data_IF_857450169626
#
_entry.id   IF_857450169626
#
_cell.length_a   1.000
_cell.length_b   1.000
_cell.length_c   1.000
_cell.angle_alpha   90.00
_cell.angle_beta   90.00
_cell.angle_gamma   90.00
#
_symmetry.space_group_name_H-M   'P 1'
#
loop_
_entity.id
_entity.type
_entity.pdbx_description
1 polymer ?
#
# COMPACT_ATOMS: atom_id res chain seq x y z
N UNK A 1 46.58 45.82 -12.86
CA UNK A 1 46.30 45.49 -11.53
C UNK A 1 45.05 44.83 -11.61
N UNK A 2 46.21 43.29 -11.53
CA UNK A 2 44.65 41.69 -11.67
C UNK A 2 44.00 41.76 -10.50
N UNK A 3 42.43 41.38 -10.97
CA UNK A 3 41.73 41.59 -9.83
C UNK A 3 41.00 39.84 -10.42
N UNK A 4 42.02 38.79 -9.77
CA UNK A 4 41.44 37.66 -9.69
C UNK A 4 40.28 37.20 -8.85
N UNK A 5 39.17 36.69 -8.92
CA UNK A 5 38.53 36.56 -7.73
C UNK A 5 39.06 35.66 -6.98
N UNK A 6 39.13 35.87 -5.35
CA UNK A 6 39.48 34.90 -4.42
C UNK A 6 38.18 33.40 -4.96
N UNK A 7 38.83 32.57 -5.65
CA UNK A 7 37.92 31.40 -5.28
C UNK A 7 38.35 30.88 -3.98
N UNK A 8 36.98 31.28 -3.55
CA UNK A 8 36.89 30.22 -1.78
C UNK A 8 37.11 28.84 -2.33
N UNK A 9 38.39 28.18 -2.17
CA UNK A 9 38.56 27.01 -1.89
C UNK A 9 37.31 26.16 -1.12
N UNK A 10 35.94 25.73 -1.21
CA UNK A 10 35.52 25.10 -0.28
C UNK A 10 36.65 23.77 0.51
N UNK A 11 36.36 24.08 1.74
CA UNK A 11 37.38 22.90 2.79
C UNK A 11 36.31 21.80 2.90
N UNK A 12 37.17 20.72 3.31
CA UNK A 12 35.73 19.44 3.83
C UNK A 12 35.55 20.10 5.33
N UNK A 13 34.07 19.58 5.89
CA UNK A 13 33.44 20.15 6.82
C UNK A 13 34.50 19.58 8.13
N UNK A 14 34.93 20.13 9.38
CA UNK A 14 35.37 19.47 10.80
C UNK A 14 34.25 18.80 11.22
N UNK A 15 34.58 17.41 11.72
CA UNK A 15 33.91 16.50 12.25
C UNK A 15 32.79 16.72 12.91
N UNK A 16 33.18 17.79 13.68
CA UNK A 16 31.97 18.13 14.86
C UNK A 16 31.50 19.53 14.33
N UNK A 17 31.37 19.86 12.99
CA UNK A 17 29.92 20.75 12.65
C UNK A 17 29.09 20.57 12.08
N UNK A 18 28.19 21.18 12.14
CA UNK A 18 26.65 21.34 11.94
C UNK A 18 26.80 20.88 10.30
N UNK A 19 27.37 21.41 9.70
CA UNK A 19 27.09 20.58 8.10
C UNK A 19 28.24 19.35 7.90
N UNK A 20 28.78 19.02 8.72
CA UNK A 20 29.47 17.23 8.34
C UNK A 20 28.26 16.20 8.31
N UNK A 21 28.59 15.80 7.33
CA UNK A 21 28.28 14.22 6.53
C UNK A 21 27.85 13.77 8.15
N UNK A 22 26.75 12.76 8.27
CA UNK A 22 26.16 12.06 9.59
C UNK A 22 25.62 10.82 9.32
N UNK A 23 26.04 9.47 9.88
CA UNK A 23 25.24 8.56 9.81
C UNK A 23 25.71 7.63 10.92
N UNK A 24 24.19 6.74 11.06
CA UNK A 24 23.63 6.32 12.28
C UNK A 24 23.85 4.79 11.96
N UNK A 25 24.61 3.97 12.63
CA UNK A 25 24.63 2.68 11.87
C UNK A 25 23.72 1.89 12.63
N UNK A 26 23.05 2.37 13.15
CA UNK A 26 21.32 1.68 13.81
C UNK A 26 20.70 1.74 12.40
N UNK A 27 21.21 2.33 11.64
CA UNK A 27 20.18 2.97 10.10
C UNK A 27 21.30 2.39 8.98
N UNK A 28 21.24 1.35 9.09
CA UNK A 28 22.15 1.07 7.53
C UNK A 28 21.83 1.43 6.35
N UNK A 29 20.16 1.60 6.32
CA UNK A 29 19.57 1.61 4.61
C UNK A 29 20.34 2.87 4.55
N UNK A 30 20.58 3.95 5.16
CA UNK A 30 21.01 5.59 5.29
C UNK A 30 22.57 5.65 4.93
N UNK A 31 23.24 4.65 4.92
CA UNK A 31 24.60 4.54 4.41
C UNK A 31 24.88 4.93 3.21
N UNK A 32 23.93 4.45 2.25
CA UNK A 32 24.17 5.02 0.63
C UNK A 32 24.06 6.41 0.63
N UNK A 33 23.29 7.26 1.47
CA UNK A 33 22.70 8.42 1.38
C UNK A 33 24.44 9.22 2.37
N UNK A 34 24.19 8.82 3.09
CA UNK A 34 25.99 9.35 3.48
C UNK A 34 27.22 9.47 2.89
N UNK A 35 27.63 8.32 1.85
CA UNK A 35 28.25 8.19 0.73
C UNK A 35 28.14 9.44 -0.45
N UNK A 36 26.47 9.22 -0.49
CA UNK A 36 26.38 10.43 -1.54
C UNK A 36 26.71 11.93 -1.47
N UNK A 37 26.46 12.09 0.08
CA UNK A 37 26.73 13.46 0.55
C UNK A 37 28.43 14.42 0.31
N UNK A 38 28.54 12.59 1.27
CA UNK A 38 30.64 12.55 1.15
C UNK A 38 31.21 13.01 -0.56
N UNK A 39 30.09 12.58 -1.43
CA UNK A 39 30.35 12.84 -2.87
C UNK A 39 30.44 14.39 -3.45
N UNK A 40 29.29 15.02 -3.10
CA UNK A 40 29.04 15.99 -3.06
C UNK A 40 30.34 16.68 -2.73
N UNK A 41 30.46 16.89 -1.53
CA UNK A 41 31.65 17.68 -0.82
C UNK A 41 32.90 17.48 -0.99
N UNK A 42 33.21 16.14 -1.71
CA UNK A 42 34.15 15.79 -2.56
C UNK A 42 34.65 16.18 -3.87
N UNK A 43 33.58 16.67 -4.82
CA UNK A 43 33.34 17.42 -5.49
C UNK A 43 33.41 18.75 -5.44
N UNK A 44 33.03 19.81 -4.42
CA UNK A 44 33.02 20.97 -4.33
C UNK A 44 34.06 21.35 -3.65
N UNK A 45 34.86 20.44 -3.08
CA UNK A 45 36.28 20.46 -2.43
C UNK A 45 37.28 19.97 -3.51
N UNK A 46 37.07 19.88 -4.55
CA UNK A 46 37.75 19.18 -5.82
C UNK A 46 38.90 18.20 -5.38
N UNK A 47 38.38 17.37 -4.51
CA UNK A 47 38.94 16.10 -4.23
C UNK A 47 38.85 14.64 -4.73
N UNK A 48 39.98 14.89 -5.59
CA UNK A 48 40.08 13.74 -6.90
C UNK A 48 41.17 12.12 -5.90
N UNK A 49 41.89 12.67 -5.06
CA UNK A 49 42.53 11.45 -4.79
C UNK A 49 41.41 10.68 -3.98
N UNK A 50 41.80 9.01 -4.34
CA UNK A 50 40.83 7.72 -3.73
C UNK A 50 41.52 7.67 -2.27
N UNK A 51 42.60 8.28 -1.92
CA UNK A 51 43.22 7.57 -0.51
C UNK A 51 42.61 8.80 0.57
N UNK A 52 42.59 10.37 -0.12
CA UNK A 52 42.25 11.40 0.82
C UNK A 52 40.51 10.46 0.72
N UNK A 53 39.65 10.40 -0.28
CA UNK A 53 37.72 10.57 0.00
C UNK A 53 37.76 8.95 0.87
N UNK A 54 38.80 8.39 0.88
CA UNK A 54 38.23 6.96 2.02
C UNK A 54 38.96 7.83 3.57
N UNK A 55 39.60 8.39 3.91
CA UNK A 55 39.91 8.83 4.62
C UNK A 55 39.14 9.91 5.58
N UNK A 56 38.42 10.52 4.77
CA UNK A 56 37.50 11.79 5.08
C UNK A 56 36.46 10.91 4.93
N UNK A 57 35.84 9.77 4.59
CA UNK A 57 35.15 9.10 4.39
C UNK A 57 34.62 8.21 5.95
N UNK A 58 36.00 7.89 6.81
CA UNK A 58 35.79 7.23 7.38
C UNK A 58 36.28 8.41 9.05
N UNK A 59 36.51 9.36 8.87
CA UNK A 59 36.58 10.77 9.89
C UNK A 59 35.28 11.35 10.63
N UNK A 60 34.07 11.24 9.55
CA UNK A 60 32.74 11.46 10.23
C UNK A 60 31.84 10.64 11.50
N UNK A 61 32.37 9.51 11.14
CA UNK A 61 32.19 8.14 11.59
C UNK A 61 32.21 8.18 12.85
N UNK A 62 31.84 6.78 13.79
CA UNK A 62 31.96 6.71 15.45
C UNK A 62 33.73 5.80 15.34
N UNK A 63 34.49 5.87 16.24
CA UNK A 63 35.52 5.50 16.05
C UNK A 63 35.30 3.87 16.04
N UNK A 64 34.52 3.31 17.03
CA UNK A 64 34.75 1.63 16.32
C UNK A 64 34.37 1.63 14.65
N UNK A 65 33.79 2.12 14.30
CA UNK A 65 33.12 2.35 12.65
C UNK A 65 34.40 2.49 12.23
N UNK A 66 35.00 3.50 12.40
CA UNK A 66 36.47 3.91 11.42
C UNK A 66 36.96 2.72 11.86
N UNK A 67 37.31 2.01 12.39
CA UNK A 67 38.18 0.74 13.15
C UNK A 67 37.89 -0.08 12.39
N UNK A 68 36.88 -0.62 12.08
CA UNK A 68 35.80 -1.36 11.20
C UNK A 68 36.01 -1.54 9.37
N UNK A 69 35.95 0.02 9.32
CA UNK A 69 36.22 0.37 7.51
C UNK A 69 37.73 0.17 7.46
N UNK A 70 38.56 0.96 8.48
CA UNK A 70 40.25 1.14 8.14
C UNK A 70 40.43 -0.33 8.30
N UNK A 71 40.14 -1.57 8.97
CA UNK A 71 40.63 -3.05 8.37
C UNK A 71 39.93 -3.33 7.26
N UNK A 72 39.39 -2.74 6.44
CA UNK A 72 38.98 -3.26 5.01
C UNK A 72 40.32 -3.58 4.29
N UNK A 73 40.37 -4.87 3.55
CA UNK A 73 41.59 -4.99 2.34
C UNK A 73 41.61 -3.77 1.69
N UNK A 74 40.39 -3.34 1.06
CA UNK A 74 39.93 -2.37 0.06
C UNK A 74 40.27 -0.88 0.59
N UNK A 75 40.64 -0.52 2.12
CA UNK A 75 41.11 0.06 2.70
C UNK A 75 42.59 0.90 2.12
N UNK A 76 43.13 -0.13 2.44
CA UNK A 76 45.25 -0.08 2.54
C UNK A 76 45.44 -0.42 0.97
N UNK A 77 46.94 -0.25 0.39
CA UNK A 77 47.30 0.02 -0.68
C UNK A 77 47.86 -1.73 -0.77
N UNK A 78 46.97 -2.55 -0.07
CA UNK A 78 47.12 -4.07 -0.32
C UNK A 78 46.81 -4.60 -1.37
N UNK A 79 47.92 -4.53 -2.56
CA UNK A 79 47.61 -4.97 -3.91
C UNK A 79 47.10 -6.52 -4.24
N UNK A 80 46.30 -6.25 -5.43
CA UNK A 80 45.45 -7.30 -6.27
C UNK A 80 46.43 -8.44 -6.16
N UNK A 81 46.87 -9.60 -5.33
CA UNK A 81 47.49 -11.01 -5.82
C UNK A 81 46.65 -11.91 -6.78
N UNK A 82 47.09 -11.39 -8.42
CA UNK A 82 46.74 -12.12 -9.40
C UNK A 82 48.20 -11.97 -10.60
N UNK A 83 47.55 -12.44 -11.68
CA UNK A 83 48.62 -12.49 -12.73
C UNK A 83 48.18 -10.37 -13.53
N UNK A 84 47.68 -9.56 -12.73
CA UNK A 84 46.96 -8.14 -13.28
C UNK A 84 48.52 -7.33 -12.01
N UNK A 85 49.17 -6.30 -12.65
CA UNK A 85 49.66 -5.52 -12.35
C UNK A 85 49.23 -4.84 -10.70
N UNK A 86 50.25 -4.44 -10.41
CA UNK A 86 50.00 -3.81 -8.80
C UNK A 86 49.08 -2.63 -8.83
N UNK A 87 48.19 -2.60 -8.51
CA UNK A 87 47.45 -1.36 -8.51
C UNK A 87 46.50 -1.14 -6.64
N UNK A 88 46.25 -0.01 -6.32
CA UNK A 88 45.73 0.35 -5.29
C UNK A 88 44.43 -0.31 -5.13
N UNK A 89 43.27 -0.11 -4.40
CA UNK A 89 42.07 0.03 -4.45
C UNK A 89 41.73 1.09 -4.37
N UNK A 90 40.61 1.59 -5.52
CA UNK A 90 39.80 2.87 -5.64
C UNK A 90 38.57 2.85 -4.36
N UNK A 91 38.53 4.32 -4.67
CA UNK A 91 37.44 4.43 -3.44
C UNK A 91 35.84 3.78 -3.64
N UNK A 92 35.48 3.52 -4.89
CA UNK A 92 34.18 3.19 -5.10
C UNK A 92 34.84 1.27 -5.16
N UNK A 93 35.57 0.76 -5.23
CA UNK A 93 36.01 -0.68 -4.67
C UNK A 93 35.82 -0.43 -2.99
N UNK A 94 36.56 0.36 -2.66
CA UNK A 94 36.37 0.29 -0.72
C UNK A 94 34.66 0.46 -0.22
N UNK A 95 34.33 2.00 -0.84
CA UNK A 95 33.11 1.81 -0.58
C UNK A 95 31.73 0.45 -0.83
N UNK A 96 31.81 -0.09 -1.83
CA UNK A 96 31.19 -1.26 -2.31
C UNK A 96 31.80 -2.33 -1.41
N UNK A 97 32.67 -2.16 -1.18
CA UNK A 97 33.11 -2.99 0.74
C UNK A 97 32.69 -3.16 1.38
N UNK A 98 32.52 -1.66 2.27
CA UNK A 98 32.30 -1.13 3.10
C UNK A 98 30.05 -1.56 3.27
N UNK A 99 29.74 -1.09 2.21
CA UNK A 99 28.77 -1.04 1.68
C UNK A 99 28.12 -2.75 2.05
N UNK A 100 28.92 -3.60 1.32
CA UNK A 100 29.01 -5.32 2.16
C UNK A 100 28.80 -5.45 3.56
N UNK A 101 29.48 -4.91 3.91
CA UNK A 101 29.29 -4.89 5.96
C UNK A 101 28.17 -4.85 6.26
N UNK A 102 27.47 -3.69 5.66
CA UNK A 102 25.87 -3.70 6.35
C UNK A 102 24.50 -4.12 5.28
N UNK A 103 23.97 -5.67 5.79
CA UNK A 103 23.27 -5.83 5.24
C UNK A 103 22.14 -5.15 5.18
N UNK A 104 21.24 -4.52 4.43
CA UNK A 104 19.98 -3.41 4.18
C UNK A 104 21.01 -1.92 3.62
N UNK A 105 22.06 -1.63 3.89
CA UNK A 105 23.17 -0.78 2.98
C UNK A 105 22.55 -0.75 1.23
N UNK A 106 23.03 -1.92 0.90
CA UNK A 106 22.49 -1.86 -0.60
C UNK A 106 21.21 -1.21 -1.07
N UNK A 107 20.92 -0.61 -1.85
CA UNK A 107 19.87 -0.03 -2.59
C UNK A 107 19.09 -1.25 -3.22
N UNK A 108 19.71 -2.19 -3.48
CA UNK A 108 18.99 -3.28 -3.97
C UNK A 108 17.84 -3.72 -2.93
N UNK A 109 18.12 -4.24 -1.71
CA UNK A 109 17.29 -4.60 -0.62
C UNK A 109 16.39 -3.37 0.25
N UNK A 110 16.37 -2.10 -0.35
CA UNK A 110 15.80 -1.20 0.27
C UNK A 110 14.21 -1.30 0.89
N UNK A 111 13.20 -2.22 0.12
CA UNK A 111 12.29 -2.99 0.13
C UNK A 111 12.09 -3.93 -0.21
N UNK A 112 11.04 -4.15 0.15
CA UNK A 112 9.90 -6.01 -0.04
C UNK A 112 8.94 -6.05 0.08
N UNK A 113 7.99 -7.26 -0.52
CA UNK A 113 6.90 -6.98 -0.67
C UNK A 113 6.48 -6.96 0.85
N UNK A 114 6.83 -7.73 2.00
CA UNK A 114 6.43 -7.73 2.88
C UNK A 114 6.43 -5.96 3.63
N UNK A 115 7.35 -5.28 3.48
CA UNK A 115 6.95 -4.01 4.04
C UNK A 115 5.70 -3.23 3.42
N UNK A 116 5.29 -3.09 2.04
CA UNK A 116 4.36 -3.24 1.57
C UNK A 116 3.31 -3.71 2.17
N UNK A 117 3.12 -4.91 2.23
CA UNK A 117 2.02 -5.68 3.06
C UNK A 117 1.80 -5.39 4.56
N UNK A 118 2.92 -5.06 5.58
CA UNK A 118 2.74 -4.84 6.31
C UNK A 118 2.13 -3.22 6.44
N UNK A 119 2.26 -1.96 5.53
CA UNK A 119 2.33 -0.67 5.62
C UNK A 119 0.37 -0.88 5.22
N UNK A 120 -0.07 -1.68 4.80
CA UNK A 120 -1.24 -2.62 4.21
C UNK A 120 -2.22 -2.56 5.15
N UNK A 121 -1.29 -3.69 6.07
CA UNK A 121 -2.36 -4.16 6.96
C UNK A 121 -2.10 -3.25 8.59
N UNK A 122 -1.07 -2.26 8.75
CA UNK A 122 -0.65 -1.15 9.53
C UNK A 122 -2.27 -0.07 9.54
N UNK A 123 -2.06 0.25 8.50
CA UNK A 123 -3.63 1.02 8.24
C UNK A 123 -4.84 0.58 7.88
N UNK A 124 -4.82 -0.81 7.39
CA UNK A 124 -6.51 -1.06 7.91
C UNK A 124 -6.93 -1.20 9.18
N UNK A 125 -5.69 -1.56 10.22
CA UNK A 125 -5.80 -1.57 11.51
C UNK A 125 -6.38 -0.41 12.01
N UNK A 126 -5.54 0.68 11.25
CA UNK A 126 -5.47 2.38 12.35
C UNK A 126 -6.60 3.10 11.86
N UNK A 127 -7.28 2.63 10.83
CA UNK A 127 -8.38 3.35 9.88
C UNK A 127 -7.91 4.64 9.84
N UNK A 128 -8.46 4.55 8.50
CA UNK A 128 -8.37 6.08 7.23
C UNK A 128 -9.51 6.80 7.77
N UNK A 129 -9.90 7.46 8.44
CA UNK A 129 -10.69 8.71 8.63
C UNK A 129 -10.69 9.93 8.23
N UNK A 130 -9.50 10.33 7.76
CA UNK A 130 -9.36 11.79 7.70
C UNK A 130 -8.30 11.48 6.84
N UNK A 131 -8.53 12.87 5.76
CA UNK A 131 -8.01 13.15 4.92
C UNK A 131 -6.32 13.46 5.16
N UNK A 132 -5.72 13.84 6.24
CA UNK A 132 -4.33 13.80 6.60
C UNK A 132 -4.28 12.13 6.51
N UNK A 133 -4.62 11.44 7.32
CA UNK A 133 -4.27 9.92 7.54
C UNK A 133 -4.59 9.40 5.77
N UNK A 134 -5.09 9.76 5.08
CA UNK A 134 -5.43 9.32 4.12
C UNK A 134 -3.92 9.24 3.18
N UNK A 135 -3.74 10.53 3.37
CA UNK A 135 -2.64 11.38 2.48
C UNK A 135 -1.40 10.58 2.84
N UNK A 136 -1.07 10.49 4.04
CA UNK A 136 -0.19 9.81 4.57
C UNK A 136 -0.02 8.10 4.32
N UNK A 137 -1.14 7.21 4.37
CA UNK A 137 -0.92 6.50 3.47
C UNK A 137 -0.30 6.11 1.94
N UNK A 138 -1.05 7.19 1.32
CA UNK A 138 -0.51 7.42 0.12
C UNK A 138 0.57 7.36 -0.30
N UNK A 139 1.49 8.53 0.55
CA UNK A 139 2.64 8.95 0.54
C UNK A 139 3.56 7.78 0.99
N UNK A 140 3.13 6.95 1.93
CA UNK A 140 3.88 6.18 2.40
C UNK A 140 4.08 4.35 1.79
N UNK A 141 2.99 3.94 1.14
CA UNK A 141 2.66 3.33 -0.23
C UNK A 141 3.42 3.68 -1.16
N UNK A 142 2.97 4.74 -1.70
CA UNK A 142 3.60 5.08 -2.97
C UNK A 142 5.33 4.75 -2.44
N UNK A 143 6.14 5.16 -1.81
CA UNK A 143 7.59 5.15 -1.25
C UNK A 143 7.59 4.25 -1.61
N UNK A 144 7.24 2.65 -1.41
CA UNK A 144 7.43 1.59 -1.22
C UNK A 144 7.15 1.36 -2.29
N UNK A 145 6.03 0.82 -3.13
CA UNK A 145 5.65 0.41 -4.26
C UNK A 145 6.47 1.00 -5.61
N UNK A 146 6.47 2.07 -5.64
CA UNK A 146 7.09 2.74 -6.77
C UNK A 146 8.75 2.07 -7.04
N UNK A 147 9.39 2.15 -5.96
CA UNK A 147 11.28 1.51 -5.50
C UNK A 147 10.66 -0.24 -6.27
N UNK A 148 9.23 -0.72 -5.58
CA UNK A 148 9.44 -2.31 -6.18
C UNK A 148 9.09 -2.07 -7.16
N UNK A 149 8.36 -1.70 -8.03
CA UNK A 149 8.18 -1.11 -9.32
C UNK A 149 9.39 -1.02 -9.99
N UNK A 150 10.16 -0.04 -10.02
CA UNK A 150 11.55 0.06 -10.60
C UNK A 150 12.34 -0.87 -10.90
N UNK A 151 12.38 -2.15 -9.74
CA UNK A 151 13.38 -3.15 -9.89
C UNK A 151 12.34 -4.50 -9.62
N UNK A 152 11.75 -4.34 -10.36
CA UNK A 152 10.65 -5.71 -11.23
C UNK A 152 10.30 -6.47 -9.83
N UNK A 153 9.96 -6.14 -8.50
CA UNK A 153 9.67 -7.04 -7.70
C UNK A 153 8.16 -6.35 -7.25
N UNK A 154 7.32 -5.96 -7.89
CA UNK A 154 5.62 -5.49 -7.73
C UNK A 154 5.92 -5.18 -9.38
N UNK A 155 4.18 -5.93 -9.71
CA UNK A 155 3.69 -5.60 -10.74
C UNK A 155 2.69 -4.47 -10.68
N UNK A 156 2.05 -3.81 -11.57
CA UNK A 156 1.19 -3.18 -11.76
C UNK A 156 -0.53 -3.30 -11.21
N UNK A 157 -0.62 -4.17 -11.82
CA UNK A 157 -2.00 -5.17 -11.06
C UNK A 157 -2.04 -5.27 -9.62
N UNK A 158 -0.68 -6.12 -8.94
CA UNK A 158 -0.56 -6.24 -7.60
C UNK A 158 -0.38 -4.93 -6.80
N UNK A 159 -0.05 -3.92 -7.50
CA UNK A 159 0.28 -2.66 -6.65
C UNK A 159 -1.64 -2.34 -6.09
N UNK A 160 -2.03 -1.99 -7.28
CA UNK A 160 -3.36 -1.69 -7.19
C UNK A 160 -3.94 -2.28 -6.59
N UNK A 161 -4.12 -4.01 -6.66
CA UNK A 161 -5.15 -4.54 -5.16
C UNK A 161 -4.53 -4.40 -4.04
N UNK A 162 -3.56 -4.59 -3.70
CA UNK A 162 -2.68 -4.28 -2.76
C UNK A 162 -2.83 -2.56 -2.22
N UNK A 163 -3.07 -1.86 -2.56
CA UNK A 163 -3.06 -0.24 -2.38
C UNK A 163 -4.91 -0.21 -2.00
N UNK A 164 -5.94 -1.21 -2.68
CA UNK A 164 -6.98 -1.35 -1.73
C UNK A 164 -7.46 -1.90 -0.48
N UNK A 165 -6.92 -2.98 -0.63
CA UNK A 165 -6.08 -3.87 0.77
C UNK A 165 -6.52 -2.80 1.65
N UNK A 166 -5.67 -1.86 1.68
CA UNK A 166 -5.39 -1.06 2.90
C UNK A 166 -6.34 0.25 2.89
N UNK A 167 -7.60 0.03 2.37
CA UNK A 167 -8.76 0.74 2.85
C UNK A 167 -9.47 0.33 3.55
N UNK A 168 -10.38 0.69 4.64
CA UNK A 168 -11.11 0.28 5.16
C UNK A 168 -12.58 0.34 4.40
N UNK A 169 -13.18 -0.70 4.40
CA UNK A 169 -14.63 -1.13 3.33
C UNK A 169 -15.63 0.82 3.19
N UNK A 170 -15.70 0.50 4.38
CA UNK A 170 -16.79 2.05 4.34
C UNK A 170 -15.92 3.14 3.73
N UNK A 171 -14.90 3.31 3.84
CA UNK A 171 -14.04 4.34 3.06
C UNK A 171 -14.24 3.99 1.25
N UNK A 172 -14.09 3.12 1.07
CA UNK A 172 -13.91 2.00 -0.14
C UNK A 172 -15.34 1.97 -0.85
N UNK A 173 -16.42 1.92 -0.05
CA UNK A 173 -17.45 2.43 -1.12
C UNK A 173 -18.28 3.09 -1.26
N UNK A 174 -17.39 4.42 -0.90
CA UNK A 174 -17.97 6.38 -0.70
C UNK A 174 -16.80 6.33 -2.16
N UNK A 175 -15.75 5.46 -2.23
CA UNK A 175 -14.71 5.98 -3.21
C UNK A 175 -14.94 5.41 -4.53
N UNK A 176 -15.58 4.23 -4.29
CA UNK A 176 -16.01 3.95 -5.33
C UNK A 176 -17.36 4.21 -6.30
N UNK A 177 -18.59 4.38 -5.30
CA UNK A 177 -19.39 5.32 -6.48
C UNK A 177 -18.42 6.67 -6.73
N UNK A 178 -17.68 7.29 -6.13
CA UNK A 178 -16.79 8.52 -6.85
C UNK A 178 -16.51 8.41 -7.91
N UNK A 179 -15.80 7.13 -8.15
CA UNK A 179 -15.25 6.55 -9.37
C UNK A 179 -15.61 6.58 -10.50
N UNK A 180 -17.43 5.77 -9.82
CA UNK A 180 -18.09 5.12 -11.10
C UNK A 180 -18.55 6.93 -12.17
N UNK A 181 -18.79 7.72 -10.94
CA UNK A 181 -19.05 8.84 -11.88
C UNK A 181 -18.17 9.93 -12.68
N UNK A 182 -16.65 9.48 -12.26
CA UNK A 182 -16.25 10.32 -12.70
C UNK A 182 -14.80 9.28 -13.89
N UNK A 183 -15.20 8.04 -13.51
CA UNK A 183 -14.62 6.98 -14.68
C UNK A 183 -15.54 6.11 -15.37
N UNK A 184 -16.88 7.09 -16.36
CA UNK A 184 -17.80 5.94 -16.45
C UNK A 184 -17.55 5.11 -17.65
N UNK A 185 -16.19 4.95 -18.24
CA UNK A 185 -15.87 4.12 -19.16
C UNK A 185 -14.99 3.36 -18.41
N UNK A 186 -14.53 2.86 -17.08
CA UNK A 186 -13.99 2.02 -16.19
C UNK A 186 -14.79 0.56 -16.34
N UNK A 187 -14.37 -0.26 -16.85
CA UNK A 187 -14.62 -1.70 -16.61
C UNK A 187 -14.59 -2.12 -15.07
N UNK A 188 -15.96 -3.10 -15.08
CA UNK A 188 -15.98 -3.65 -13.24
C UNK A 188 -14.93 -4.80 -13.28
N UNK A 189 -14.02 -4.87 -14.34
CA UNK A 189 -12.89 -6.13 -13.46
C UNK A 189 -11.58 -5.74 -13.65
N UNK A 190 -11.68 -4.68 -13.81
CA UNK A 190 -10.59 -4.06 -13.72
C UNK A 190 -9.75 -2.99 -13.09
N UNK A 191 -8.84 -3.17 -11.98
CA UNK A 191 -8.63 -2.45 -10.93
C UNK A 191 -8.28 -1.04 -11.06
N UNK A 192 -8.94 -0.49 -10.19
CA UNK A 192 -8.76 1.20 -10.31
C UNK A 192 -7.30 1.73 -10.07
N UNK A 193 -6.86 2.69 -10.84
CA UNK A 193 -5.20 3.05 -10.39
C UNK A 193 -4.97 3.93 -9.30
N UNK A 194 -4.31 3.66 -8.28
CA UNK A 194 -3.27 4.32 -6.92
C UNK A 194 -4.01 5.51 -6.70
N UNK A 195 -3.31 6.69 -8.34
CA UNK A 195 -3.86 8.05 -8.37
C UNK A 195 -5.64 8.24 -8.05
N UNK A 196 -5.88 7.67 -9.13
CA UNK A 196 -7.75 7.57 -9.39
C UNK A 196 -8.15 7.64 -8.13
N UNK A 197 -7.61 6.15 -6.94
CA UNK A 197 -8.64 5.99 -5.96
C UNK A 197 -8.02 7.67 -5.11
N UNK A 198 -6.51 7.78 -5.06
CA UNK A 198 -6.23 8.93 -4.39
C UNK A 198 -7.46 10.50 -4.47
N UNK A 199 -7.10 10.59 -5.56
CA UNK A 199 -8.11 11.81 -6.24
C UNK A 199 -9.44 11.43 -5.36
N UNK A 200 -9.97 10.51 -5.56
CA UNK A 200 -11.26 9.58 -5.59
C UNK A 200 -11.85 9.93 -3.78
N UNK A 201 -10.99 9.23 -2.74
CA UNK A 201 -11.10 9.15 -1.94
C UNK A 201 -10.61 10.52 -0.95
N UNK A 202 -9.67 11.84 -1.94
CA UNK A 202 -9.64 12.90 -1.09
C UNK A 202 -10.84 13.99 -1.51
N UNK A 203 -11.66 13.72 -2.61
CA UNK A 203 -12.85 14.65 -2.65
C UNK A 203 -14.09 13.81 -1.87
N UNK A 204 -13.97 12.44 -1.21
CA UNK A 204 -15.46 11.88 0.01
C UNK A 204 -15.18 12.53 0.96
N UNK A 205 -13.49 12.51 1.77
CA UNK A 205 -12.85 13.11 2.98
C UNK A 205 -13.09 14.16 3.17
N UNK A 206 -12.58 15.33 1.83
CA UNK A 206 -13.01 15.94 2.50
C UNK A 206 -14.73 17.16 2.19
N UNK A 207 -15.82 16.14 1.63
CA UNK A 207 -17.05 16.13 1.76
C UNK A 207 -17.07 15.93 3.46
N UNK A 208 -16.65 14.60 4.08
CA UNK A 208 -17.74 14.59 5.29
C UNK A 208 -16.87 15.75 6.31
N UNK A 209 -15.77 16.46 6.16
CA UNK A 209 -15.82 17.51 6.82
C UNK A 209 -16.66 18.46 6.61
N UNK A 210 -17.42 18.32 6.02
CA UNK A 210 -18.46 19.63 5.84
C UNK A 210 -19.86 19.26 6.32
N UNK A 211 -19.94 18.10 6.19
CA UNK A 211 -21.32 17.75 6.30
C UNK A 211 -21.58 17.22 8.27
N UNK A 212 -20.62 17.17 8.75
CA UNK A 212 -20.64 17.06 10.19
C UNK A 212 -20.85 18.11 11.42
N UNK A 213 -20.98 19.42 10.49
CA UNK A 213 -21.11 20.34 11.52
C UNK A 213 -21.96 21.24 11.28
N UNK A 214 -23.50 20.59 11.32
CA UNK A 214 -24.94 20.56 11.24
C UNK A 214 -25.82 19.59 11.96
N UNK A 215 -25.43 19.30 13.14
CA UNK A 215 -26.24 18.93 14.16
C UNK A 215 -25.55 19.21 15.79
N UNK A 216 -26.43 20.43 16.39
CA UNK A 216 -26.70 19.90 17.47
C UNK A 216 -27.78 20.91 17.77
N UNK A 217 -29.14 20.33 17.76
CA UNK A 217 -30.11 21.24 18.95
C UNK A 217 -30.38 22.42 19.56
N UNK A 218 -31.44 23.10 19.31
CA UNK A 218 -32.40 24.39 19.39
C UNK A 218 -32.35 23.95 21.11
N UNK A 219 -32.45 25.59 21.75
CA UNK A 219 -33.27 25.91 22.56
C UNK A 219 -33.79 27.33 22.88
N UNK A 220 -34.86 27.37 23.06
CA UNK A 220 -35.71 29.04 23.15
C UNK A 220 -35.30 30.15 23.26
N UNK A 221 -35.41 30.78 22.77
CA UNK A 221 -35.95 32.48 23.45
C UNK A 221 -36.54 33.30 22.43
N UNK A 222 -37.15 34.12 22.59
CA UNK A 222 -38.91 35.08 21.81
C UNK A 222 -37.62 36.50 21.66
N UNK A 223 -37.37 37.11 21.09
CA UNK A 223 -38.45 38.61 20.98
C UNK A 223 -38.37 39.52 20.02
N UNK A 224 -39.48 40.25 18.72
CA UNK A 224 -40.12 41.02 18.58
C UNK A 224 -38.99 42.05 17.81
N UNK A 225 -39.18 42.40 16.32
CA UNK A 225 -40.37 43.41 15.81
C UNK A 225 -40.70 43.47 14.56
N UNK A 226 -42.18 43.36 14.61
CA UNK A 226 -42.60 43.96 12.67
C UNK A 226 -42.27 45.62 12.39
N UNK A 227 -42.48 45.84 11.14
CA UNK A 227 -44.19 46.37 10.40
C UNK A 227 -44.17 45.70 9.21
N UNK A 228 -45.42 44.44 8.79
CA UNK A 228 -46.55 45.10 8.24
C UNK A 228 -46.44 46.08 7.22
N UNK A 229 -46.76 45.13 5.87
CA UNK A 229 -48.01 45.32 4.63
C UNK A 229 -48.06 44.15 3.79
N UNK A 230 -49.47 44.08 4.12
CA UNK A 230 -50.45 43.65 2.64
C UNK A 230 -52.05 44.05 2.73
N UNK A 231 -52.57 43.83 1.84
CA UNK A 231 -52.81 43.04 0.90
C UNK A 231 -53.78 43.94 -0.67
N UNK A 232 -53.59 42.69 -1.69
CA UNK A 232 -55.00 42.27 -1.38
C UNK A 232 -54.86 40.66 -2.52
N UNK A 233 -54.95 39.60 -2.65
CA UNK A 233 -56.30 38.54 -2.28
C UNK A 233 -56.95 37.81 -3.44
N UNK A 234 -56.34 36.16 -3.59
CA UNK A 234 -57.24 35.34 -3.90
C UNK A 234 -57.22 34.54 -5.18
N UNK A 235 -57.55 33.10 -5.51
CA UNK A 235 -57.78 31.94 -5.16
C UNK A 235 -56.57 30.76 -5.36
N UNK A 236 -56.67 29.94 -4.41
CA UNK A 236 -56.04 28.48 -5.06
C UNK A 236 -57.37 27.61 -5.42
N UNK A 237 -56.27 26.21 -6.66
CA UNK A 237 -57.27 24.57 -5.57
C UNK A 237 -55.72 24.10 -5.66
N UNK A 238 -56.04 23.49 -4.46
CA UNK A 238 -54.78 22.37 -4.23
C UNK A 238 -54.61 20.89 -4.98
N UNK A 239 -53.82 20.25 -5.51
CA UNK A 239 -53.83 19.13 -6.19
C UNK A 239 -54.11 17.66 -5.31
N UNK A 240 -54.30 16.77 -6.05
CA UNK A 240 -54.54 15.28 -5.74
C UNK A 240 -52.99 15.05 -5.20
N UNK A 241 -53.18 14.07 -4.16
CA UNK A 241 -51.94 13.24 -3.23
C UNK A 241 -52.19 12.29 -3.13
N UNK A 242 -53.34 11.64 -4.02
CA UNK A 242 -53.46 9.96 -3.41
C UNK A 242 -53.17 9.53 -4.63
N UNK A 243 -52.49 9.99 -5.80
CA UNK A 243 -51.82 8.42 -6.55
C UNK A 243 -51.06 8.10 -6.39
N UNK A 244 -50.07 8.53 -5.28
CA UNK A 244 -48.16 8.47 -5.29
C UNK A 244 -47.72 7.52 -4.59
N UNK A 245 -48.79 7.31 -3.69
CA UNK A 245 -48.42 6.51 -2.52
C UNK A 245 -48.79 4.86 -2.87
N UNK A 246 -49.89 4.84 -3.58
CA UNK A 246 -50.01 3.11 -3.50
C UNK A 246 -49.17 2.58 -4.73
N UNK A 247 -48.79 3.32 -5.92
CA UNK A 247 -47.49 3.15 -6.41
C UNK A 247 -46.54 3.02 -6.29
N UNK A 248 -45.99 3.60 -5.20
CA UNK A 248 -44.66 3.09 -4.27
C UNK A 248 -44.83 2.21 -3.83
N UNK A 249 -45.69 1.85 -2.38
CA UNK A 249 -45.83 0.62 -1.82
C UNK A 249 -45.92 -1.09 -2.33
N UNK A 250 -46.59 -0.89 -3.60
CA UNK A 250 -46.21 -2.19 -4.87
C UNK A 250 -45.00 -2.33 -5.36
N UNK A 251 -44.11 -1.33 -5.80
CA UNK A 251 -43.02 -1.18 -6.42
C UNK A 251 -42.03 -1.91 -5.40
N UNK A 252 -42.21 -1.25 -4.04
CA UNK A 252 -41.69 -2.08 -2.39
C UNK A 252 -42.07 -3.74 -2.31
N UNK A 253 -42.76 -3.64 -2.26
CA UNK A 253 -43.17 -5.38 -2.31
C UNK A 253 -42.88 -6.04 -3.37
N UNK A 254 -42.83 -5.84 -4.69
CA UNK A 254 -41.97 -6.61 -5.35
C UNK A 254 -40.94 -6.39 -5.59
N UNK A 255 -40.08 -5.49 -5.28
CA UNK A 255 -39.05 -5.79 -5.45
C UNK A 255 -38.33 -6.47 -3.59
N UNK A 256 -39.00 -6.57 -2.87
CA UNK A 256 -38.81 -7.67 -1.76
C UNK A 256 -38.96 -8.87 -2.52
N UNK A 257 -39.96 -9.11 -2.51
CA UNK A 257 -40.74 -10.73 -3.48
C UNK A 257 -39.33 -11.27 -4.27
N UNK A 258 -38.66 -10.16 -5.36
CA UNK A 258 -37.48 -10.25 -5.87
C UNK A 258 -36.36 -10.47 -5.21
N UNK A 259 -35.99 -10.36 -4.30
CA UNK A 259 -34.69 -10.67 -3.09
C UNK A 259 -35.13 -11.34 -2.47
N UNK A 260 -36.08 -12.07 -2.01
CA UNK A 260 -36.64 -12.89 -1.70
C UNK A 260 -36.33 -14.78 -2.19
N UNK A 261 -36.87 -14.07 -3.44
CA UNK A 261 -36.47 -14.90 -4.60
C UNK A 261 -34.99 -15.20 -5.05
N UNK A 262 -33.86 -13.98 -4.95
CA UNK A 262 -32.48 -14.08 -5.23
C UNK A 262 -31.58 -14.62 -4.07
N UNK A 263 -32.56 -14.90 -2.89
CA UNK A 263 -31.50 -15.36 -1.43
C UNK A 263 -31.87 -17.18 -1.46
N UNK A 264 -33.09 -17.54 -2.46
CA UNK A 264 -33.68 -18.54 -2.29
C UNK A 264 -33.21 -19.68 -3.51
N UNK A 265 -33.02 -18.77 -4.78
CA UNK A 265 -31.86 -19.63 -5.64
C UNK A 265 -30.52 -19.59 -5.19
N UNK A 266 -30.10 -20.75 -4.61
CA UNK A 266 -28.77 -21.07 -4.76
C UNK A 266 -27.91 -21.51 -5.78
N UNK A 267 -27.43 -21.02 -6.50
CA UNK A 267 -26.38 -21.30 -7.00
C UNK A 267 -26.31 -22.13 -8.55
N UNK A 268 -25.82 -21.46 -9.57
CA UNK A 268 -24.93 -21.51 -10.73
C UNK A 268 -24.50 -20.33 -11.44
N UNK A 269 -23.36 -19.81 -11.25
CA UNK A 269 -22.80 -19.54 -12.62
C UNK A 269 -20.85 -19.62 -11.82
N UNK A 270 -19.86 -20.46 -12.88
CA UNK A 270 -18.38 -20.82 -12.44
C UNK A 270 -17.88 -19.66 -12.44
N UNK A 271 -17.11 -19.49 -10.96
CA UNK A 271 -15.78 -18.87 -11.19
C UNK A 271 -14.79 -20.00 -10.97
N UNK A 272 -13.99 -19.73 -12.23
CA UNK A 272 -12.15 -20.03 -11.99
C UNK A 272 -11.38 -20.24 -13.12
N UNK A 273 -10.17 -19.31 -13.53
CA UNK A 273 -9.20 -19.50 -13.69
C UNK A 273 -8.56 -19.65 -12.16
N UNK A 274 -8.68 -21.22 -12.39
CA UNK A 274 -7.24 -22.32 -11.71
C UNK A 274 -6.65 -23.23 -12.39
N UNK A 275 -5.74 -22.38 -12.67
CA UNK A 275 -4.99 -23.42 -13.79
C UNK A 275 -3.58 -23.88 -13.84
N UNK A 276 -3.57 -24.46 -12.67
CA UNK A 276 -3.02 -25.85 -12.01
C UNK A 276 -3.35 -26.35 -10.38
N UNK A 277 -4.63 -26.06 -9.85
CA UNK A 277 -4.85 -27.22 -8.97
C UNK A 277 -5.52 -28.41 -8.86
N UNK A 278 -5.13 -29.26 -8.69
CA UNK A 278 -5.58 -30.81 -8.38
C UNK A 278 -6.87 -30.94 -7.44
N UNK A 279 -8.11 -31.80 -7.64
CA UNK A 279 -9.01 -31.39 -6.34
C UNK A 279 -8.34 -32.56 -5.67
N UNK A 280 -8.23 -32.33 -4.53
CA UNK A 280 -7.79 -33.79 -3.62
C UNK A 280 -9.08 -34.58 -3.40
N UNK A 281 -9.86 -34.59 -4.31
CA UNK A 281 -11.01 -35.63 -3.67
C UNK A 281 -11.17 -36.24 -4.99
N UNK A 282 -11.47 -35.87 -6.22
CA UNK A 282 -11.64 -36.18 -7.39
C UNK A 282 -10.50 -36.69 -8.25
N UNK A 283 -9.31 -35.50 -7.75
CA UNK A 283 -7.78 -36.08 -8.78
C UNK A 283 -8.06 -35.41 -9.97
N UNK A 284 -9.32 -34.42 -10.17
CA UNK A 284 -9.12 -33.35 -11.46
C UNK A 284 -8.65 -32.35 -11.59
N UNK A 285 -8.13 -32.10 -12.59
CA UNK A 285 -7.35 -30.64 -11.93
C UNK A 285 -8.79 -29.20 -12.54
N UNK A 286 -8.29 -28.39 -12.40
CA UNK A 286 -8.97 -26.95 -12.56
C UNK A 286 -10.04 -26.47 -11.20
N UNK A 287 -9.71 -27.11 -10.43
CA UNK A 287 -11.09 -26.67 -8.64
C UNK A 287 -9.85 -27.50 -7.71
N UNK A 288 -10.45 -26.94 -6.40
CA UNK A 288 -10.10 -27.12 -5.57
C UNK A 288 -11.16 -28.25 -4.54
N UNK A 289 -10.86 -28.59 -3.44
CA UNK A 289 -11.47 -29.30 -2.48
C UNK A 289 -12.19 -28.33 -1.74
N UNK A 290 -13.23 -27.73 -2.11
CA UNK A 290 -14.33 -26.88 -1.57
C UNK A 290 -15.97 -26.96 -2.13
N UNK A 291 -16.77 -26.78 -1.15
CA UNK A 291 -18.11 -26.82 -1.47
C UNK A 291 -18.59 -26.04 -2.18
N UNK A 292 -19.21 -26.67 -4.04
CA UNK A 292 -19.75 -26.24 -4.76
C UNK A 292 -18.62 -25.93 -5.95
N UNK A 293 -17.43 -26.06 -5.56
CA UNK A 293 -16.21 -26.67 -6.84
C UNK A 293 -15.59 -27.97 -7.25
N UNK A 294 -16.05 -28.97 -6.50
CA UNK A 294 -16.16 -29.87 -6.92
C UNK A 294 -17.46 -30.79 -7.32
N UNK A 295 -17.87 -31.24 -7.96
CA UNK A 295 -18.61 -31.44 -8.81
C UNK A 295 -18.96 -33.10 -8.22
N UNK A 296 -18.10 -34.40 -8.03
CA UNK A 296 -18.48 -35.70 -7.55
C UNK A 296 -18.91 -35.25 -6.26
N UNK A 297 -17.92 -34.43 -5.06
CA UNK A 297 -18.21 -34.02 -3.76
C UNK A 297 -19.20 -33.62 -3.46
N UNK A 298 -20.10 -32.60 -4.13
CA UNK A 298 -21.36 -32.51 -4.34
C UNK A 298 -22.39 -33.22 -4.36
N UNK A 299 -22.01 -34.41 -5.43
CA UNK A 299 -23.17 -35.33 -6.09
C UNK A 299 -22.60 -36.59 -4.41
N UNK A 300 -21.38 -36.70 -4.04
CA UNK A 300 -21.42 -37.95 -2.77
C UNK A 300 -22.32 -37.35 -1.65
N UNK A 301 -22.29 -35.57 -1.33
CA UNK A 301 -22.62 -35.08 -0.03
C UNK A 301 -24.28 -35.22 -0.23
N UNK A 302 -24.48 -34.73 -1.50
CA UNK A 302 -26.38 -35.23 -1.93
C UNK A 302 -27.01 -36.90 -1.94
N UNK A 303 -26.22 -37.54 -2.14
CA UNK A 303 -26.73 -39.18 -1.79
C UNK A 303 -26.22 -39.51 -1.03
N UNK A 304 -26.13 -38.78 0.24
CA UNK A 304 -25.83 -39.13 1.65
C UNK A 304 -24.82 -40.32 2.25
N UNK A 305 -23.72 -40.40 1.10
CA UNK A 305 -22.39 -41.11 1.30
C UNK A 305 -21.30 -40.48 2.37
N UNK A 306 -21.65 -39.51 2.30
CA UNK A 306 -20.35 -38.36 3.44
C UNK A 306 -20.98 -37.38 3.46
N UNK A 307 -20.50 -36.88 4.45
CA UNK A 307 -21.34 -35.23 5.27
C UNK A 307 -19.82 -34.78 6.14
N UNK A 308 -20.02 -33.26 6.35
CA UNK A 308 -18.78 -32.39 6.44
C UNK A 308 -19.56 -32.13 8.40
N UNK A 309 -18.37 -32.03 8.72
CA UNK A 309 -18.91 -31.87 10.40
C UNK A 309 -18.22 -30.31 10.60
N UNK A 310 -18.90 -29.82 11.82
CA UNK A 310 -18.70 -28.18 11.99
C UNK A 310 -17.51 -27.69 12.02
N UNK A 311 -16.32 -28.30 11.62
CA UNK A 311 -14.88 -27.66 11.57
C UNK A 311 -14.74 -27.89 9.76
N UNK A 312 -15.45 -28.31 9.17
CA UNK A 312 -15.58 -28.61 8.01
C UNK A 312 -14.98 -29.92 6.95
N UNK A 313 -14.15 -30.51 7.68
CA UNK A 313 -13.85 -32.08 7.52
C UNK A 313 -15.26 -32.77 6.59
N UNK A 314 -14.56 -34.00 5.93
CA UNK A 314 -15.33 -34.75 5.15
C UNK A 314 -15.04 -35.95 5.88
N UNK A 315 -16.35 -36.43 6.57
CA UNK A 315 -16.63 -37.67 7.41
C UNK A 315 -17.94 -38.57 6.94
N UNK A 316 -18.40 -39.80 6.92
CA UNK A 316 -18.90 -40.93 6.76
C UNK A 316 -20.21 -40.77 7.67
N UNK A 317 -21.24 -41.33 6.88
CA UNK A 317 -22.36 -40.94 7.74
C UNK A 317 -22.70 -41.13 9.05
N UNK A 318 -22.06 -42.28 9.06
CA UNK A 318 -21.52 -43.01 10.53
C UNK A 318 -20.93 -42.31 11.73
N UNK A 319 -20.43 -40.95 11.56
CA UNK A 319 -19.47 -40.08 11.60
C UNK A 319 -17.94 -40.40 11.67
N UNK A 320 -17.48 -41.71 11.27
CA UNK A 320 -16.45 -41.92 11.31
C UNK A 320 -15.72 -40.91 9.99
N UNK A 321 -13.92 -40.55 10.53
CA UNK A 321 -13.11 -39.97 9.58
C UNK A 321 -12.85 -41.46 8.93
N UNK A 322 -12.82 -40.57 7.25
CA UNK A 322 -12.27 -41.74 6.42
C UNK A 322 -10.87 -41.70 6.48
N UNK A 323 -10.10 -42.89 6.31
CA UNK A 323 -8.75 -43.19 6.08
C UNK A 323 -8.07 -43.00 5.24
N UNK A 324 -7.27 -41.75 5.07
CA UNK A 324 -6.38 -41.44 3.49
C UNK A 324 -6.50 -39.96 3.32
N UNK A 325 -7.35 -39.36 4.29
CA UNK A 325 -7.58 -37.90 3.02
C UNK A 325 -6.33 -37.11 3.43
N UNK A 326 -5.10 -37.34 3.95
CA UNK A 326 -4.16 -36.71 4.70
C UNK A 326 -2.89 -37.25 4.39
N UNK A 327 -2.03 -37.16 3.52
CA UNK A 327 -0.80 -38.15 3.00
C UNK A 327 -0.72 -38.17 1.86
N UNK A 328 -0.29 -36.98 0.56
CA UNK A 328 1.51 -36.98 0.48
C UNK A 328 1.30 -35.29 -0.73
#
# INVERSE_FOLDING_TARGET
MNNDPVAWRARMPPRNDTTAPKWDESCPRELPQYFKELEYLFADCSIADNTQKKEYASQYISYDMAETWLGLPEFGDNIIIGNDAPRPYTYQEWKAAVLRLYPGADASARYNLGNLERLVNQTFNSGLATLGRFSDYYRDFQRIARWLLANGKLYRNEERRLFQQGIPTSLWSKVVCRLEITLPDHHPEDPYDVDQVFKGAKWVLKGTDTFTTKTSNGTTGIHSSLPIANPPTVPSPAPKQEALELATTTAIISALERLEALLTSGNAQPCQQFTNSTCHFCGEMGHIMVRGTCIKLEQMIRQGKIRRNAEGKIILPSGAMIPNYFGK
#
